data_IF_749910400125
#
_entry.id   IF_749910400125
#
_cell.length_a   1.000
_cell.length_b   1.000
_cell.length_c   1.000
_cell.angle_alpha   90.00
_cell.angle_beta   90.00
_cell.angle_gamma   90.00
#
_symmetry.space_group_name_H-M   'P 1'
#
loop_
_entity.id
_entity.type
_entity.pdbx_description
1 polymer ?
#
# COMPACT_ATOMS: atom_id res chain seq x y z
N UNK A 1 -34.20 -54.78 43.36
CA UNK A 1 -34.67 -55.03 42.36
C UNK A 1 -33.33 -54.19 41.79
N UNK A 2 -32.74 -54.36 40.84
CA UNK A 2 -31.71 -53.79 39.60
C UNK A 2 -32.65 -52.64 39.02
N UNK A 3 -32.11 -51.55 39.03
CA UNK A 3 -32.02 -51.31 37.45
C UNK A 3 -31.09 -50.24 36.84
N UNK A 4 -29.98 -50.91 36.27
CA UNK A 4 -29.08 -50.67 34.90
C UNK A 4 -28.54 -49.13 35.27
N UNK A 5 -27.50 -48.64 35.55
CA UNK A 5 -26.78 -47.71 34.80
C UNK A 5 -26.40 -47.28 33.49
N UNK A 6 -26.75 -46.52 32.88
CA UNK A 6 -26.75 -46.00 30.86
C UNK A 6 -25.84 -45.05 31.08
N UNK A 7 -24.57 -45.31 30.91
CA UNK A 7 -23.91 -44.32 30.40
C UNK A 7 -24.07 -43.90 29.08
N UNK A 8 -24.43 -42.97 29.03
CA UNK A 8 -24.66 -42.27 27.65
C UNK A 8 -23.20 -41.42 27.35
N UNK A 9 -22.54 -42.52 26.06
CA UNK A 9 -21.64 -42.10 25.32
C UNK A 9 -21.31 -40.71 24.73
N UNK A 10 -21.60 -39.35 25.19
CA UNK A 10 -21.66 -38.43 24.13
C UNK A 10 -20.37 -38.14 23.49
N UNK A 11 -20.84 -38.38 22.21
CA UNK A 11 -19.87 -38.42 21.23
C UNK A 11 -19.94 -36.60 20.85
N UNK A 12 -18.69 -36.39 21.23
CA UNK A 12 -18.42 -34.75 21.09
C UNK A 12 -18.45 -34.92 19.07
N UNK A 13 -18.78 -34.59 18.79
CA UNK A 13 -18.99 -34.10 17.01
C UNK A 13 -18.43 -33.23 16.98
N UNK A 14 -17.43 -32.81 17.31
CA UNK A 14 -16.40 -31.97 16.92
C UNK A 14 -16.92 -31.29 15.22
N UNK A 15 -18.02 -30.27 15.45
CA UNK A 15 -18.15 -30.16 14.29
C UNK A 15 -16.85 -29.02 13.88
N UNK A 16 -15.73 -29.64 12.93
CA UNK A 16 -15.04 -28.71 12.51
C UNK A 16 -16.16 -27.36 11.59
N UNK A 17 -16.39 -26.62 12.04
CA UNK A 17 -16.42 -25.10 11.70
C UNK A 17 -15.47 -24.87 10.80
N UNK A 18 -15.07 -25.44 9.88
CA UNK A 18 -13.98 -24.79 8.86
C UNK A 18 -14.56 -23.11 9.05
N UNK A 19 -13.59 -22.40 9.30
CA UNK A 19 -13.94 -20.79 8.92
C UNK A 19 -13.97 -20.64 7.21
N UNK A 20 -15.48 -20.37 7.30
CA UNK A 20 -15.60 -19.83 6.21
C UNK A 20 -14.97 -18.45 5.66
N UNK A 21 -13.61 -18.51 5.73
CA UNK A 21 -13.14 -17.42 4.99
C UNK A 21 -13.76 -16.83 3.71
N UNK A 22 -13.99 -15.70 3.83
CA UNK A 22 -15.06 -15.25 3.15
C UNK A 22 -14.42 -14.94 1.53
N UNK A 23 -14.85 -16.14 0.78
CA UNK A 23 -14.19 -16.55 -0.42
C UNK A 23 -14.81 -15.40 -1.29
N UNK A 24 -14.45 -13.87 -1.17
CA UNK A 24 -15.10 -12.90 -1.68
C UNK A 24 -13.95 -12.63 -3.09
N UNK A 25 -14.64 -13.42 -4.16
CA UNK A 25 -14.04 -13.13 -5.51
C UNK A 25 -15.16 -12.00 -5.52
N UNK A 26 -15.40 -10.75 -5.31
CA UNK A 26 -16.50 -9.87 -5.95
C UNK A 26 -15.32 -9.62 -7.25
N UNK A 27 -16.39 -9.36 -8.13
CA UNK A 27 -15.99 -8.51 -9.73
C UNK A 27 -15.74 -9.62 -10.62
N UNK A 28 -14.77 -10.62 -10.33
CA UNK A 28 -14.00 -11.56 -11.51
C UNK A 28 -14.47 -12.87 -11.47
N UNK A 29 -13.95 -13.99 -10.26
CA UNK A 29 -14.52 -15.14 -10.72
C UNK A 29 -14.47 -15.64 -8.72
N UNK A 30 -15.89 -16.44 -8.51
CA UNK A 30 -16.10 -17.03 -7.32
C UNK A 30 -15.12 -17.85 -7.55
N UNK A 31 -15.16 -18.89 -6.02
CA UNK A 31 -14.39 -19.40 -5.75
C UNK A 31 -14.88 -20.67 -5.44
N UNK A 32 -16.33 -20.71 -5.92
CA UNK A 32 -17.11 -21.70 -6.08
C UNK A 32 -18.18 -21.80 -7.10
N UNK A 33 -18.66 -22.80 -8.26
CA UNK A 33 -19.37 -22.38 -8.90
C UNK A 33 -20.68 -22.83 -8.86
N UNK A 34 -21.86 -22.86 -9.64
CA UNK A 34 -22.88 -22.77 -9.27
C UNK A 34 -23.95 -24.36 -8.65
N UNK A 35 -22.78 -25.11 -8.91
CA UNK A 35 -23.01 -26.43 -8.08
C UNK A 35 -21.95 -27.15 -6.89
N UNK A 36 -21.13 -25.58 -6.38
CA UNK A 36 -20.78 -25.45 -5.10
C UNK A 36 -19.33 -26.60 -5.39
N UNK A 37 -18.93 -26.67 -6.91
CA UNK A 37 -17.76 -27.38 -6.76
C UNK A 37 -16.49 -25.79 -6.80
N UNK A 38 -15.09 -26.37 -5.91
CA UNK A 38 -14.42 -25.40 -5.99
C UNK A 38 -13.52 -25.29 -7.17
N UNK A 39 -13.43 -24.00 -7.31
CA UNK A 39 -12.80 -23.42 -8.83
C UNK A 39 -11.50 -22.28 -8.27
N UNK A 40 -11.02 -21.59 -9.29
CA UNK A 40 -10.03 -20.95 -8.98
C UNK A 40 -10.82 -19.32 -9.46
N UNK A 41 -10.52 -18.76 -8.10
CA UNK A 41 -11.24 -17.34 -7.33
C UNK A 41 -10.12 -16.60 -7.78
N UNK A 42 -9.63 -15.32 -8.35
CA UNK A 42 -8.96 -14.41 -8.51
C UNK A 42 -9.51 -13.06 -8.05
N UNK A 43 -9.23 -12.11 -6.97
CA UNK A 43 -9.58 -11.26 -6.52
C UNK A 43 -9.50 -9.99 -7.68
N UNK A 44 -10.50 -9.23 -7.63
CA UNK A 44 -10.06 -7.79 -8.47
C UNK A 44 -8.88 -7.16 -8.49
N UNK A 45 -8.65 -6.81 -9.70
CA UNK A 45 -7.23 -5.84 -9.73
C UNK A 45 -7.21 -5.07 -9.15
N UNK A 46 -6.55 -4.30 -8.66
CA UNK A 46 -6.61 -2.91 -7.65
C UNK A 46 -4.93 -2.42 -7.53
N UNK A 47 -4.72 -1.03 -7.19
CA UNK A 47 -3.67 -0.64 -6.72
C UNK A 47 -3.41 -0.95 -5.54
N UNK A 48 -2.83 -1.71 -5.16
CA UNK A 48 -2.03 -3.00 -3.92
C UNK A 48 -1.22 -1.12 -2.96
N UNK A 49 -1.07 -0.25 -3.49
CA UNK A 49 -0.49 0.57 -2.47
C UNK A 49 -1.28 2.07 -2.63
N UNK A 50 -2.48 2.25 -3.10
CA UNK A 50 -3.10 3.58 -2.75
C UNK A 50 -3.70 3.53 -1.21
N UNK A 51 -3.44 4.56 -1.06
CA UNK A 51 -4.01 5.08 0.31
C UNK A 51 -3.20 4.20 1.44
N UNK A 52 -1.77 3.78 1.19
CA UNK A 52 -1.05 3.28 2.05
C UNK A 52 -0.04 3.91 2.14
N UNK A 53 0.42 4.50 3.82
CA UNK A 53 1.93 5.50 3.96
C UNK A 53 3.03 5.10 3.55
N UNK A 54 3.76 5.58 2.15
CA UNK A 54 4.84 5.06 1.65
C UNK A 54 6.18 6.00 2.56
N UNK A 55 7.26 5.23 3.11
CA UNK A 55 8.39 5.34 4.50
C UNK A 55 9.41 5.94 3.34
N UNK A 56 9.86 6.79 3.41
CA UNK A 56 10.95 7.81 2.94
C UNK A 56 11.70 7.42 3.66
N UNK A 57 13.66 7.60 3.32
CA UNK A 57 14.43 7.55 4.23
C UNK A 57 15.19 9.50 4.29
N UNK A 58 14.56 9.90 3.07
CA UNK A 58 14.55 11.34 2.91
C UNK A 58 13.76 11.67 2.36
N UNK A 59 13.73 13.07 2.65
CA UNK A 59 12.56 14.15 2.41
C UNK A 59 12.84 15.86 2.77
N UNK A 60 12.40 16.58 1.50
CA UNK A 60 13.07 17.67 1.51
C UNK A 60 12.13 18.56 2.88
N UNK A 61 12.55 19.47 2.85
CA UNK A 61 12.10 20.46 3.92
C UNK A 61 12.57 19.97 5.64
N UNK A 62 12.66 18.92 5.37
CA UNK A 62 12.68 18.06 7.43
C UNK A 62 13.23 19.22 8.35
N UNK A 63 14.99 19.87 7.42
CA UNK A 63 15.84 20.43 8.14
C UNK A 63 15.48 21.62 8.16
N UNK A 64 14.18 22.24 7.64
CA UNK A 64 13.48 23.53 7.17
C UNK A 64 13.43 23.59 5.58
N UNK A 65 13.44 25.31 5.30
CA UNK A 65 12.68 25.46 3.97
C UNK A 65 14.48 25.21 3.32
N UNK A 66 14.18 24.74 1.74
CA UNK A 66 14.80 24.24 1.15
C UNK A 66 15.25 24.64 -0.36
N UNK A 67 16.03 25.36 -0.81
CA UNK A 67 15.94 25.29 -2.18
C UNK A 67 16.12 23.98 -3.40
N UNK A 68 15.29 23.95 -4.38
CA UNK A 68 15.30 23.19 -5.49
C UNK A 68 15.28 24.02 -6.82
N UNK A 69 15.95 23.39 -8.11
CA UNK A 69 16.01 23.94 -9.52
C UNK A 69 15.34 22.83 -10.10
N UNK A 70 14.61 23.26 -11.50
CA UNK A 70 14.17 21.89 -11.98
C UNK A 70 14.69 22.44 -13.18
N UNK A 71 15.44 21.38 -13.79
CA UNK A 71 16.30 21.10 -14.94
C UNK A 71 14.98 20.53 -16.00
N UNK A 72 14.84 21.63 -16.96
CA UNK A 72 14.02 21.59 -18.23
C UNK A 72 15.00 21.30 -18.87
N UNK A 73 14.91 20.42 -19.45
CA UNK A 73 15.77 19.78 -20.85
C UNK A 73 14.90 20.52 -22.39
N UNK A 74 16.11 20.65 -22.65
CA UNK A 74 15.83 21.37 -24.30
C UNK A 74 15.56 22.10 -24.42
N UNK A 75 16.52 23.55 -24.70
CA UNK A 75 15.93 24.96 -26.07
C UNK A 75 16.20 25.81 -24.83
N UNK A 76 16.86 26.29 -24.24
CA UNK A 76 17.33 27.28 -23.49
C UNK A 76 16.68 28.32 -22.70
N UNK A 77 15.73 27.38 -22.03
CA UNK A 77 14.89 27.73 -20.71
C UNK A 77 15.16 27.77 -19.55
N UNK A 78 15.08 29.21 -18.77
CA UNK A 78 15.58 29.14 -17.14
C UNK A 78 15.47 28.39 -16.76
N UNK A 79 16.73 28.13 -15.59
CA UNK A 79 16.80 27.48 -14.27
C UNK A 79 15.44 28.05 -13.39
N UNK A 80 14.40 27.04 -13.64
CA UNK A 80 13.45 27.85 -12.60
C UNK A 80 13.87 27.24 -11.00
N UNK A 81 14.33 27.84 -9.74
CA UNK A 81 13.72 27.77 -8.71
C UNK A 81 12.86 27.74 -7.47
N UNK A 82 12.46 26.49 -6.61
CA UNK A 82 11.47 27.39 -5.94
C UNK A 82 11.94 26.20 -4.49
N UNK A 83 11.30 26.95 -3.45
CA UNK A 83 11.76 26.74 -2.00
C UNK A 83 10.35 24.84 -1.75
N UNK A 84 11.27 24.30 -1.51
CA UNK A 84 10.32 22.87 -0.75
C UNK A 84 10.28 23.36 0.59
N UNK A 85 9.24 23.55 1.10
CA UNK A 85 8.62 23.97 2.65
C UNK A 85 8.32 22.50 3.37
N UNK A 86 8.66 22.43 4.32
CA UNK A 86 8.28 21.05 5.49
C UNK A 86 6.61 20.84 5.14
N UNK A 87 6.90 19.58 4.83
CA UNK A 87 5.27 18.86 4.29
C UNK A 87 4.67 19.31 3.26
N UNK A 88 5.41 20.09 2.45
CA UNK A 88 5.07 20.27 0.99
C UNK A 88 5.09 19.26 0.11
N UNK A 89 6.06 18.10 0.05
CA UNK A 89 6.52 17.21 -0.84
C UNK A 89 6.70 15.91 0.16
N UNK A 90 5.72 16.01 0.92
CA UNK A 90 5.48 14.54 1.96
C UNK A 90 5.60 13.41 1.28
N UNK A 91 6.05 12.14 1.39
CA UNK A 91 5.88 10.52 0.96
C UNK A 91 4.95 10.00 0.66
N UNK A 92 3.87 10.68 1.17
CA UNK A 92 2.19 10.36 1.65
C UNK A 92 1.46 10.49 0.06
N UNK A 93 2.34 11.67 -0.73
CA UNK A 93 1.87 12.00 -2.06
C UNK A 93 2.05 11.18 -3.43
N UNK A 94 3.13 10.01 -2.76
CA UNK A 94 3.00 8.65 -4.54
C UNK A 94 2.39 7.93 -4.13
N UNK A 95 1.09 8.06 -2.98
CA UNK A 95 -0.35 6.86 -2.99
C UNK A 95 -1.41 7.69 -2.85
N UNK A 96 -1.78 8.87 -2.87
CA UNK A 96 -2.71 9.72 -2.89
C UNK A 96 -3.56 9.57 -4.50
N UNK A 97 -4.53 10.28 -3.88
CA UNK A 97 -5.51 10.50 -5.53
C UNK A 97 -5.09 11.17 -6.41
N UNK A 98 -4.62 11.12 -7.31
CA UNK A 98 -3.85 11.66 -8.67
C UNK A 98 -4.85 12.82 -9.34
N UNK A 99 -5.13 14.05 -8.76
CA UNK A 99 -5.92 15.05 -9.86
C UNK A 99 -5.18 15.43 -10.89
N UNK A 100 -5.66 15.50 -11.78
CA UNK A 100 -5.29 16.00 -13.52
C UNK A 100 -4.55 17.72 -13.56
N UNK A 101 -5.59 18.40 -12.66
CA UNK A 101 -5.41 19.83 -12.48
C UNK A 101 -4.74 20.31 -11.53
N UNK A 102 -4.22 19.93 -10.61
CA UNK A 102 -3.22 19.73 -9.36
C UNK A 102 -2.29 18.45 -8.92
N UNK A 103 -1.22 18.38 -9.29
CA UNK A 103 -0.02 17.15 -9.02
C UNK A 103 0.46 17.64 -8.16
N UNK A 104 0.23 16.51 -7.10
CA UNK A 104 1.22 16.12 -5.73
C UNK A 104 2.15 15.26 -6.34
N UNK A 105 3.45 15.41 -5.32
CA UNK A 105 4.63 14.67 -5.19
C UNK A 105 5.29 14.80 -4.24
N UNK A 106 6.16 13.46 -4.04
CA UNK A 106 7.07 13.48 -2.88
C UNK A 106 8.75 13.83 -3.90
N UNK A 107 9.25 14.05 -2.67
CA UNK A 107 11.07 14.98 -3.19
C UNK A 107 12.07 14.95 -2.32
N UNK A 108 13.16 13.84 -2.38
CA UNK A 108 14.12 14.57 -1.73
C UNK A 108 14.86 15.25 -1.62
N UNK A 109 15.72 15.85 -0.62
CA UNK A 109 16.76 17.10 -0.97
C UNK A 109 17.91 16.31 -2.12
N UNK A 110 18.43 17.73 -2.05
CA UNK A 110 19.07 18.02 -3.68
C UNK A 110 20.59 17.05 -3.43
N UNK A 111 21.16 17.34 -4.48
CA UNK A 111 22.55 16.73 -4.51
C UNK A 111 23.37 18.02 -4.02
N UNK A 112 23.22 19.31 -3.53
CA UNK A 112 23.74 20.07 -2.96
C UNK A 112 23.59 19.72 -1.13
N UNK A 113 22.72 19.15 -1.27
CA UNK A 113 23.14 18.32 0.87
C UNK A 113 23.16 16.83 0.56
N UNK A 114 24.02 16.42 -0.51
CA UNK A 114 24.66 15.71 -0.43
C UNK A 114 23.94 14.02 -0.62
N UNK A 115 22.65 14.45 -1.35
CA UNK A 115 22.20 13.50 -1.80
C UNK A 115 22.55 13.24 -3.69
N UNK A 116 23.95 12.30 -3.25
CA UNK A 116 24.67 12.00 -4.52
C UNK A 116 25.15 10.40 -4.20
N UNK A 117 25.29 9.71 -4.84
CA UNK A 117 26.17 8.51 -4.88
C UNK A 117 28.03 8.98 -3.76
N UNK A 118 28.08 8.09 -2.98
CA UNK A 118 27.31 6.99 -2.78
C UNK A 118 26.06 6.78 -2.32
N UNK A 119 25.36 7.78 -1.43
CA UNK A 119 24.05 7.74 -0.75
C UNK A 119 22.63 7.47 -1.57
N UNK A 120 21.95 7.04 -0.98
CA UNK A 120 20.81 6.28 -1.00
C UNK A 120 19.71 6.55 -1.09
N UNK A 121 18.33 7.02 -1.41
CA UNK A 121 17.09 7.23 -1.03
C UNK A 121 16.11 5.88 -1.40
N UNK A 122 15.58 5.46 -0.03
CA UNK A 122 15.09 4.04 -0.11
C UNK A 122 13.31 4.69 0.00
N UNK A 123 12.63 4.27 -0.74
CA UNK A 123 11.20 4.31 -0.24
C UNK A 123 10.83 2.98 0.05
N UNK A 124 10.00 2.52 0.59
CA UNK A 124 9.70 1.25 1.70
C UNK A 124 8.18 1.67 1.79
N UNK A 125 7.30 0.59 0.46
CA UNK A 125 6.08 0.31 0.62
C UNK A 125 5.65 -0.58 1.59
N UNK A 126 5.18 -0.65 2.78
CA UNK A 126 4.10 -1.96 3.99
C UNK A 126 3.49 -2.39 3.43
N UNK A 127 2.75 -3.58 2.94
CA UNK A 127 1.51 -4.57 2.74
C UNK A 127 1.18 -5.19 3.77
#
# INVERSE_FOLDING_TARGET
MWFLRTISLLTLAFSCRGQQTPAIGHGYTPCYDAFNRPQRCIPEFENAAFGLLMEATNTCGQNGDMEYCVQTGVNGIRKSCEICHPGEHDPRYLTDYIHPDSSTWWQSETMYEGIQWPNQVNLTLKF
#
